data_IF_019931192292
#
_entry.id   IF_019931192292
#
_cell.length_a   1.000
_cell.length_b   1.000
_cell.length_c   1.000
_cell.angle_alpha   90.00
_cell.angle_beta   90.00
_cell.angle_gamma   90.00
#
_symmetry.space_group_name_H-M   'P 1'
#
loop_
_entity.id
_entity.type
_entity.pdbx_description
1 polymer ?
#
# COMPACT_ATOMS: atom_id res chain seq x y z
N UNK A 1 -33.60 -30.90 -67.07
CA UNK A 1 -33.88 -31.99 -65.86
C UNK A 1 -33.69 -31.54 -65.07
N UNK A 2 -34.25 -31.02 -63.71
CA UNK A 2 -34.57 -30.32 -62.50
C UNK A 2 -34.56 -32.03 -61.88
N UNK A 3 -33.91 -32.24 -60.95
CA UNK A 3 -34.32 -32.85 -59.74
C UNK A 3 -33.75 -32.00 -58.00
N UNK A 4 -34.83 -31.60 -57.22
CA UNK A 4 -34.89 -31.12 -55.86
C UNK A 4 -34.97 -32.94 -55.57
N UNK A 5 -33.91 -33.21 -54.85
CA UNK A 5 -33.86 -33.85 -53.33
C UNK A 5 -33.99 -32.46 -52.26
N UNK A 6 -35.27 -33.35 -51.64
CA UNK A 6 -35.39 -32.45 -50.16
C UNK A 6 -36.42 -33.62 -49.39
N UNK A 7 -35.46 -34.58 -48.76
CA UNK A 7 -36.27 -35.35 -48.06
C UNK A 7 -35.50 -35.34 -46.62
N UNK A 8 -35.74 -34.22 -45.46
CA UNK A 8 -35.53 -34.15 -44.41
C UNK A 8 -36.98 -34.66 -43.97
N UNK A 9 -36.61 -36.19 -43.02
CA UNK A 9 -37.72 -36.88 -43.15
C UNK A 9 -38.22 -36.53 -41.50
N UNK A 10 -39.60 -36.76 -41.19
CA UNK A 10 -40.37 -36.15 -39.81
C UNK A 10 -39.68 -37.01 -38.51
N UNK A 11 -38.54 -38.10 -38.72
CA UNK A 11 -37.74 -38.16 -37.63
C UNK A 11 -37.07 -37.43 -37.13
N UNK A 12 -35.88 -36.55 -37.90
CA UNK A 12 -35.15 -35.84 -37.40
C UNK A 12 -35.93 -34.19 -36.99
N UNK A 13 -37.08 -34.04 -36.89
CA UNK A 13 -38.13 -32.89 -36.24
C UNK A 13 -37.94 -33.29 -35.06
N UNK A 14 -38.64 -34.70 -34.83
CA UNK A 14 -38.52 -34.90 -33.76
C UNK A 14 -37.71 -35.00 -32.77
N UNK A 15 -36.36 -36.04 -33.32
CA UNK A 15 -35.18 -35.73 -32.42
C UNK A 15 -34.50 -34.69 -32.07
N UNK A 16 -34.84 -33.45 -33.26
CA UNK A 16 -34.34 -32.05 -32.42
C UNK A 16 -35.36 -31.09 -31.96
N UNK A 17 -36.99 -31.54 -31.68
CA UNK A 17 -37.37 -30.91 -30.57
C UNK A 17 -37.27 -31.41 -29.24
N UNK A 18 -36.66 -32.83 -29.06
CA UNK A 18 -36.35 -33.44 -27.64
C UNK A 18 -34.97 -32.78 -27.33
N UNK A 19 -34.00 -32.52 -28.13
CA UNK A 19 -32.66 -31.79 -27.88
C UNK A 19 -32.80 -30.23 -27.49
N UNK A 20 -33.89 -29.80 -28.15
CA UNK A 20 -34.01 -28.52 -28.16
C UNK A 20 -34.75 -28.22 -26.41
N UNK A 21 -35.69 -29.07 -26.17
CA UNK A 21 -36.16 -29.78 -24.55
C UNK A 21 -34.86 -29.96 -23.98
N UNK A 22 -34.41 -30.25 -23.96
CA UNK A 22 -33.39 -31.23 -23.26
C UNK A 22 -32.67 -29.88 -22.77
N UNK A 23 -31.74 -29.18 -24.19
CA UNK A 23 -31.40 -27.87 -24.10
C UNK A 23 -31.88 -27.23 -23.00
N UNK A 24 -32.91 -26.67 -22.76
CA UNK A 24 -33.68 -25.97 -22.03
C UNK A 24 -33.31 -26.45 -20.64
N UNK A 25 -33.90 -27.24 -20.50
CA UNK A 25 -33.93 -28.27 -19.31
C UNK A 25 -32.68 -27.62 -19.00
N UNK A 26 -31.63 -28.37 -19.25
CA UNK A 26 -29.80 -28.37 -18.54
C UNK A 26 -30.17 -26.26 -17.87
N UNK A 27 -30.09 -25.63 -19.05
CA UNK A 27 -30.26 -24.11 -19.22
C UNK A 27 -30.86 -23.75 -17.60
N UNK A 28 -32.36 -24.08 -17.86
CA UNK A 28 -32.59 -23.95 -16.36
C UNK A 28 -32.38 -24.18 -15.26
N UNK A 29 -31.97 -25.67 -14.75
CA UNK A 29 -30.76 -26.23 -14.09
C UNK A 29 -29.75 -25.50 -13.70
N UNK A 30 -28.95 -25.29 -14.58
CA UNK A 30 -27.87 -24.10 -14.74
C UNK A 30 -27.75 -22.70 -13.81
N UNK A 31 -29.39 -21.91 -14.36
CA UNK A 31 -29.53 -20.68 -13.53
C UNK A 31 -29.61 -20.80 -12.40
N UNK A 32 -30.69 -21.77 -11.99
CA UNK A 32 -30.96 -22.12 -10.80
C UNK A 32 -30.06 -22.44 -9.60
N UNK A 33 -28.50 -23.10 -10.50
CA UNK A 33 -26.95 -23.28 -9.60
C UNK A 33 -26.59 -21.99 -9.54
N UNK A 34 -26.55 -21.03 -10.31
CA UNK A 34 -26.05 -19.45 -10.31
C UNK A 34 -26.58 -18.93 -9.18
N UNK A 35 -28.18 -19.07 -9.59
CA UNK A 35 -28.32 -18.08 -8.39
C UNK A 35 -28.48 -18.65 -6.53
N UNK A 36 -28.20 -19.80 -6.67
CA UNK A 36 -28.03 -20.68 -5.31
C UNK A 36 -26.84 -20.16 -5.22
N UNK A 37 -25.92 -20.22 -6.04
CA UNK A 37 -24.32 -19.67 -5.60
C UNK A 37 -24.00 -18.34 -5.36
N UNK A 38 -25.09 -17.29 -5.79
CA UNK A 38 -24.79 -15.75 -6.11
C UNK A 38 -25.54 -15.75 -4.74
N UNK A 39 -26.20 -16.11 -3.86
CA UNK A 39 -26.88 -15.97 -2.55
C UNK A 39 -25.85 -16.60 -1.80
N UNK A 40 -25.28 -17.53 -1.65
CA UNK A 40 -23.99 -18.13 -1.20
C UNK A 40 -22.89 -17.39 -0.78
N UNK A 41 -22.59 -16.65 -2.02
CA UNK A 41 -21.51 -15.67 -2.13
C UNK A 41 -21.93 -14.33 -1.72
N UNK A 42 -23.29 -13.64 -1.53
CA UNK A 42 -23.72 -12.59 -0.53
C UNK A 42 -23.66 -12.43 0.99
N UNK A 43 -23.90 -14.05 0.82
CA UNK A 43 -24.18 -14.09 2.90
C UNK A 43 -22.58 -14.93 3.47
N UNK A 44 -21.79 -15.11 2.53
CA UNK A 44 -20.97 -15.12 3.20
C UNK A 44 -19.76 -13.37 3.17
N UNK A 45 -20.30 -12.62 1.96
CA UNK A 45 -19.22 -11.38 2.01
C UNK A 45 -20.00 -10.81 3.38
N UNK A 46 -21.28 -11.00 3.69
CA UNK A 46 -21.83 -9.79 4.57
C UNK A 46 -21.55 -10.97 6.37
N UNK A 47 -21.26 -12.18 6.42
CA UNK A 47 -20.90 -12.42 7.80
C UNK A 47 -19.09 -11.86 7.75
N UNK A 48 -18.72 -12.15 6.66
CA UNK A 48 -17.29 -11.57 6.67
C UNK A 48 -16.66 -9.84 6.92
N UNK A 49 -18.24 -8.85 6.60
CA UNK A 49 -18.31 -7.59 7.28
C UNK A 49 -18.12 -7.40 8.50
N UNK A 50 -19.04 -7.96 9.08
CA UNK A 50 -19.56 -8.38 10.51
C UNK A 50 -18.35 -9.00 11.51
N UNK A 51 -17.55 -9.69 11.06
CA UNK A 51 -16.45 -10.24 11.49
C UNK A 51 -15.24 -8.92 11.75
N UNK A 52 -15.14 -8.19 10.48
CA UNK A 52 -13.98 -7.09 10.19
C UNK A 52 -14.45 -5.92 11.02
N UNK A 53 -15.81 -5.58 11.29
CA UNK A 53 -16.85 -4.80 11.83
C UNK A 53 -16.32 -4.83 13.47
N UNK A 54 -16.30 -5.87 14.42
CA UNK A 54 -16.61 -6.56 15.32
C UNK A 54 -14.68 -6.52 15.96
N UNK A 55 -13.74 -6.99 14.72
CA UNK A 55 -12.28 -6.91 15.03
C UNK A 55 -11.88 -5.58 15.40
N UNK A 56 -12.59 -4.24 14.55
CA UNK A 56 -12.34 -3.18 14.44
C UNK A 56 -12.72 -1.98 16.26
N UNK A 57 -13.99 -2.50 16.66
CA UNK A 57 -14.56 -2.20 18.08
C UNK A 57 -13.81 -3.15 18.96
N UNK A 58 -13.46 -4.00 19.11
CA UNK A 58 -12.23 -4.95 19.83
C UNK A 58 -11.43 -4.13 20.11
N UNK A 59 -10.85 -3.64 19.06
CA UNK A 59 -9.19 -2.88 18.79
C UNK A 59 -9.56 -1.51 19.84
N UNK A 60 -10.96 -0.86 19.11
CA UNK A 60 -10.96 0.40 20.19
C UNK A 60 -11.39 0.59 21.20
N UNK A 61 -11.98 -0.88 21.57
CA UNK A 61 -12.26 -0.95 23.39
C UNK A 61 -10.51 -1.13 24.12
N UNK A 62 -9.85 -2.14 23.32
CA UNK A 62 -8.42 -2.30 23.92
C UNK A 62 -7.71 -1.28 23.98
N UNK A 63 -8.18 -0.10 23.69
CA UNK A 63 -7.29 0.83 23.31
C UNK A 63 -7.71 2.16 24.17
N UNK A 64 -9.06 2.05 24.58
CA UNK A 64 -9.72 3.25 25.30
C UNK A 64 -9.36 2.45 26.86
N UNK A 65 -9.20 1.20 26.79
CA UNK A 65 -9.36 0.68 28.32
C UNK A 65 -7.81 0.84 28.77
N UNK A 66 -6.70 0.69 27.85
CA UNK A 66 -5.48 0.95 28.05
C UNK A 66 -5.05 2.68 28.39
N UNK A 67 -6.14 2.94 27.81
CA UNK A 67 -5.94 4.86 28.04
C UNK A 67 -6.75 5.17 29.19
N UNK A 68 -7.75 4.44 30.12
CA UNK A 68 -8.60 4.45 31.48
C UNK A 68 -7.41 4.19 32.84
N UNK A 69 -6.91 2.92 32.38
CA UNK A 69 -6.26 2.10 33.11
C UNK A 69 -5.11 3.03 33.03
N UNK A 70 -3.93 3.34 31.99
CA UNK A 70 -2.81 4.51 32.26
C UNK A 70 -3.68 5.88 33.11
N UNK A 71 -4.86 6.07 32.89
CA UNK A 71 -5.38 7.34 33.34
C UNK A 71 -5.47 7.57 35.01
N UNK A 72 -6.07 6.05 35.69
CA UNK A 72 -5.76 5.46 37.06
C UNK A 72 -4.64 5.38 37.30
N UNK A 73 -3.51 4.79 36.68
CA UNK A 73 -2.15 4.94 37.53
C UNK A 73 -1.47 6.35 37.37
N UNK A 74 -1.74 7.53 36.73
CA UNK A 74 -1.23 8.70 36.78
C UNK A 74 -2.40 9.14 37.81
N UNK A 75 -3.80 9.26 38.01
CA UNK A 75 -4.37 9.22 39.23
C UNK A 75 -4.42 9.06 40.84
N UNK A 76 -3.47 7.94 40.60
CA UNK A 76 -2.98 7.23 42.24
C UNK A 76 -1.49 8.02 42.00
N UNK A 77 -0.98 7.68 41.04
CA UNK A 77 0.88 8.32 41.33
C UNK A 77 0.46 9.47 41.94
N UNK A 78 -0.86 10.57 41.36
CA UNK A 78 -0.51 11.55 41.63
C UNK A 78 -1.14 12.10 42.99
N UNK A 79 -2.00 10.84 43.59
CA UNK A 79 -2.64 11.03 44.75
C UNK A 79 -1.74 10.38 45.97
N UNK A 80 -0.50 9.78 45.86
CA UNK A 80 0.66 9.19 46.56
C UNK A 80 1.50 10.50 46.60
N UNK A 81 1.92 11.24 45.54
CA UNK A 81 2.75 12.48 45.94
C UNK A 81 2.77 13.35 46.63
N UNK A 82 1.56 13.45 47.06
CA UNK A 82 1.36 14.63 48.74
C UNK A 82 2.15 14.41 49.55
N UNK A 83 3.22 13.59 49.54
CA UNK A 83 4.63 13.78 50.71
C UNK A 83 5.66 12.93 49.81
N UNK A 84 7.05 14.11 49.92
CA UNK A 84 8.32 13.47 50.15
C UNK A 84 8.37 13.69 48.34
N UNK A 85 9.91 14.51 48.42
CA UNK A 85 10.63 13.99 47.50
C UNK A 85 10.74 14.12 45.95
N UNK A 86 11.76 15.41 45.75
CA UNK A 86 12.47 15.37 44.84
C UNK A 86 13.10 14.25 44.37
N UNK A 87 13.14 13.75 43.14
CA UNK A 87 13.92 13.14 42.01
C UNK A 87 13.48 12.87 41.23
N UNK A 88 14.78 13.49 40.25
CA UNK A 88 14.82 13.60 39.19
C UNK A 88 14.98 12.08 38.19
N UNK A 89 14.31 11.34 37.89
CA UNK A 89 14.50 10.26 36.92
C UNK A 89 13.01 9.91 35.82
N UNK A 90 13.31 10.53 34.87
CA UNK A 90 12.32 10.92 33.97
C UNK A 90 12.85 9.72 32.81
N UNK A 91 12.90 8.48 32.64
CA UNK A 91 12.56 7.56 31.82
C UNK A 91 11.81 8.06 30.58
N UNK A 92 11.95 8.55 29.68
CA UNK A 92 11.02 9.71 28.67
C UNK A 92 10.71 8.36 27.17
N UNK A 93 10.14 7.84 27.50
CA UNK A 93 8.82 7.10 26.36
C UNK A 93 7.92 8.30 26.21
N UNK A 94 8.20 9.40 24.91
CA UNK A 94 7.27 9.96 24.66
C UNK A 94 6.71 9.68 23.57
N UNK A 95 5.69 8.75 23.73
CA UNK A 95 4.23 9.17 22.58
C UNK A 95 3.76 10.35 22.62
N UNK A 96 3.64 11.56 21.44
CA UNK A 96 3.36 12.62 20.67
C UNK A 96 2.16 13.10 21.99
N UNK A 97 3.11 14.10 22.64
CA UNK A 97 1.69 15.05 22.46
C UNK A 97 2.61 16.48 22.70
N UNK A 98 3.19 16.72 21.63
CA UNK A 98 4.05 18.21 21.39
C UNK A 98 2.38 19.43 21.64
N UNK A 99 2.02 19.62 23.60
CA UNK A 99 1.48 20.55 23.58
C UNK A 99 2.63 21.39 24.78
N UNK A 100 3.00 22.26 24.50
CA UNK A 100 3.78 23.12 24.69
C UNK A 100 2.75 24.71 25.31
N UNK A 101 2.60 24.28 26.80
CA UNK A 101 2.32 25.07 27.74
C UNK A 101 2.99 25.83 28.89
N UNK A 102 2.98 27.41 28.10
CA UNK A 102 3.56 28.06 29.74
C UNK A 102 2.63 27.93 31.06
N UNK A 103 2.43 28.52 32.08
CA UNK A 103 1.64 28.65 32.98
C UNK A 103 2.16 29.89 33.19
N UNK A 104 1.84 31.29 33.26
CA UNK A 104 1.36 32.16 33.43
C UNK A 104 1.64 32.36 35.13
N UNK A 105 2.97 33.49 35.59
CA UNK A 105 2.64 33.35 36.84
C UNK A 105 1.12 34.02 37.77
N UNK A 106 0.16 33.27 37.30
CA UNK A 106 -1.11 33.84 37.77
C UNK A 106 -1.84 32.26 37.98
N UNK A 107 -1.00 31.17 37.30
CA UNK A 107 -1.32 29.74 37.70
C UNK A 107 -2.59 29.08 36.74
N UNK A 108 -2.66 30.14 35.60
CA UNK A 108 -4.30 29.75 34.74
C UNK A 108 -3.48 29.45 33.07
N UNK A 109 -4.00 28.17 32.56
CA UNK A 109 -3.48 27.68 31.47
C UNK A 109 -3.47 28.71 30.62
N UNK A 110 -2.82 29.32 29.83
CA UNK A 110 -2.74 30.74 28.96
C UNK A 110 -1.73 29.73 27.70
N UNK A 111 -2.74 29.86 26.92
CA UNK A 111 -3.00 29.42 25.04
C UNK A 111 -1.79 29.00 24.61
N UNK A 112 -1.92 27.87 23.77
CA UNK A 112 -1.34 27.20 22.73
C UNK A 112 -0.31 28.63 22.35
N UNK A 113 1.57 28.15 22.44
CA UNK A 113 2.50 28.84 22.22
C UNK A 113 2.77 28.48 20.91
N UNK A 114 2.81 28.48 19.50
CA UNK A 114 3.51 28.32 18.73
C UNK A 114 4.92 28.22 18.53
N UNK A 115 5.15 26.78 18.18
CA UNK A 115 7.21 26.83 18.82
C UNK A 115 7.62 28.02 18.09
N UNK A 116 8.66 28.70 18.47
CA UNK A 116 9.21 29.71 18.29
C UNK A 116 10.18 28.81 16.80
N UNK A 117 10.43 28.00 17.01
CA UNK A 117 11.52 27.40 16.39
C UNK A 117 10.80 26.64 15.01
N UNK A 118 10.78 27.48 14.06
CA UNK A 118 10.42 26.39 12.61
C UNK A 118 11.99 26.33 12.62
N UNK A 119 12.11 25.17 12.73
CA UNK A 119 13.26 24.53 12.14
C UNK A 119 13.28 24.79 10.92
N UNK A 120 13.80 25.52 10.11
CA UNK A 120 14.17 25.48 8.45
C UNK A 120 14.59 24.10 8.35
N UNK A 121 13.96 23.22 7.85
CA UNK A 121 14.32 22.13 7.43
C UNK A 121 14.67 22.41 5.98
N UNK A 122 15.93 22.32 5.43
CA UNK A 122 16.27 22.79 4.21
C UNK A 122 15.22 21.42 3.32
N UNK A 123 14.54 21.78 2.04
CA UNK A 123 14.81 20.73 0.88
C UNK A 123 15.87 20.47 0.31
N UNK A 124 16.63 19.42 0.84
CA UNK A 124 18.25 18.87 0.49
C UNK A 124 17.31 17.20 0.44
N UNK A 125 18.90 16.27 -1.09
CA UNK A 125 18.79 15.36 -1.57
C UNK A 125 18.80 14.40 -0.21
N UNK A 126 19.58 15.16 1.19
CA UNK A 126 19.81 13.73 2.04
C UNK A 126 18.60 13.56 2.77
N UNK A 127 17.98 15.14 3.14
CA UNK A 127 16.53 14.94 3.89
C UNK A 127 16.03 13.89 3.41
N UNK A 128 15.67 13.66 2.13
CA UNK A 128 14.70 13.05 1.54
C UNK A 128 14.95 11.50 1.44
N UNK A 129 17.07 11.40 1.31
CA UNK A 129 17.29 9.78 1.42
C UNK A 129 16.56 9.04 2.85
N UNK A 130 16.99 10.28 4.01
CA UNK A 130 16.83 10.28 5.14
C UNK A 130 15.17 9.40 5.62
N UNK A 131 14.68 10.70 4.70
CA UNK A 131 12.92 10.43 5.27
C UNK A 131 12.76 9.17 4.67
N UNK A 132 13.58 8.49 3.44
CA UNK A 132 13.21 7.27 2.57
C UNK A 132 13.47 6.24 3.66
N UNK A 133 14.49 5.82 4.12
CA UNK A 133 15.24 4.86 5.09
C UNK A 133 14.70 4.91 6.44
N UNK A 134 13.58 5.75 6.55
CA UNK A 134 13.10 5.99 8.48
C UNK A 134 11.62 5.55 7.81
N UNK A 135 11.37 4.28 8.42
CA UNK A 135 9.83 4.39 8.33
C UNK A 135 8.77 4.80 8.60
N UNK A 136 9.18 5.61 10.03
CA UNK A 136 7.88 6.68 10.49
C UNK A 136 7.62 7.53 9.63
N UNK A 137 9.16 8.02 9.16
CA UNK A 137 8.83 9.15 8.25
C UNK A 137 8.26 9.37 7.12
N UNK A 138 8.56 7.75 6.40
CA UNK A 138 8.22 7.68 4.93
C UNK A 138 6.67 6.85 5.49
N UNK A 139 6.15 6.61 6.35
CA UNK A 139 4.72 6.20 6.55
C UNK A 139 3.72 7.75 6.44
N UNK A 140 4.94 8.93 7.10
CA UNK A 140 3.91 10.05 7.02
C UNK A 140 4.13 10.83 5.77
N UNK A 141 4.69 10.80 5.10
CA UNK A 141 5.17 11.29 3.86
C UNK A 141 4.57 10.95 2.65
N UNK A 142 4.23 9.31 3.02
CA UNK A 142 3.41 8.86 1.74
C UNK A 142 1.97 9.07 1.94
N UNK A 143 1.88 9.27 3.12
CA UNK A 143 0.14 9.86 3.87
C UNK A 143 0.08 10.81 2.77
N UNK A 144 0.90 11.80 3.08
CA UNK A 144 0.40 13.34 2.43
C UNK A 144 0.70 13.05 0.90
N UNK A 145 1.30 12.09 0.17
CA UNK A 145 1.27 11.90 -1.47
C UNK A 145 0.14 11.43 -1.34
N UNK A 146 -0.59 10.34 -0.76
CA UNK A 146 -1.61 9.81 -1.16
C UNK A 146 -2.75 10.53 -1.31
N UNK A 147 -3.06 11.78 -0.43
CA UNK A 147 -4.03 12.64 -0.28
C UNK A 147 -4.11 13.53 -1.47
N UNK A 148 -2.45 13.77 -2.08
CA UNK A 148 -2.43 14.47 -3.57
C UNK A 148 -2.42 13.86 -4.57
N UNK A 149 -3.24 12.45 -4.19
CA UNK A 149 -2.49 11.42 -5.21
C UNK A 149 -1.55 10.92 -6.44
N UNK A 150 -0.37 11.75 -5.72
CA UNK A 150 1.00 11.74 -6.23
C UNK A 150 1.82 10.69 -5.15
N UNK A 151 1.79 9.24 -5.26
CA UNK A 151 2.23 7.93 -3.97
C UNK A 151 3.28 7.43 -5.25
N UNK A 152 2.98 7.87 -6.30
CA UNK A 152 3.50 6.84 -7.59
C UNK A 152 4.78 6.86 -7.75
N UNK A 153 5.81 8.09 -7.62
CA UNK A 153 7.26 8.59 -7.19
C UNK A 153 7.49 7.39 -5.96
N UNK A 154 7.26 8.09 -5.03
CA UNK A 154 7.48 7.47 -3.73
C UNK A 154 7.69 5.50 -3.38
N UNK A 155 6.35 5.44 -4.55
CA UNK A 155 5.88 3.75 -4.30
C UNK A 155 6.97 3.16 -5.11
N UNK A 156 7.53 3.76 -6.82
CA UNK A 156 8.74 3.44 -7.35
C UNK A 156 10.08 3.14 -6.45
N UNK A 157 10.78 4.83 -5.91
CA UNK A 157 11.54 4.89 -5.01
C UNK A 157 11.62 3.86 -4.42
N UNK A 158 10.79 3.34 -3.37
CA UNK A 158 10.86 2.00 -2.39
C UNK A 158 10.74 0.87 -2.91
N UNK A 159 10.29 0.53 -4.30
CA UNK A 159 10.45 -0.79 -5.15
C UNK A 159 11.33 -0.79 -5.41
N UNK A 160 12.26 0.50 -5.77
CA UNK A 160 13.98 0.30 -6.17
C UNK A 160 14.98 -0.03 -4.79
N UNK A 161 14.60 0.66 -4.15
CA UNK A 161 15.66 0.55 -2.79
C UNK A 161 15.21 -0.83 -2.17
N UNK A 162 14.48 -2.00 -2.21
CA UNK A 162 14.38 -2.96 -1.74
C UNK A 162 14.57 -4.04 -2.99
N UNK A 163 15.19 -3.62 -4.49
CA UNK A 163 15.49 -4.51 -5.20
C UNK A 163 16.68 -4.56 -5.70
N UNK A 164 17.53 -3.39 -5.01
CA UNK A 164 18.68 -3.20 -4.82
C UNK A 164 19.38 -4.22 -3.53
N UNK A 165 18.06 -3.91 -2.58
CA UNK A 165 18.88 -5.12 -1.21
C UNK A 165 18.81 -6.79 -1.74
N UNK A 166 18.30 -6.61 -2.70
CA UNK A 166 17.93 -8.34 -3.27
C UNK A 166 19.48 -9.00 -3.75
N UNK A 167 20.32 -9.85 -2.68
CA UNK A 167 22.10 -9.88 -2.68
C UNK A 167 21.68 -10.52 -4.23
N UNK A 168 22.43 -10.29 -4.90
CA UNK A 168 23.14 -10.86 -6.31
C UNK A 168 23.90 -12.21 -6.25
N UNK A 169 23.41 -13.01 -6.09
CA UNK A 169 23.68 -14.34 -7.34
C UNK A 169 22.44 -14.87 -7.35
N UNK A 170 22.23 -15.09 -8.46
CA UNK A 170 20.59 -15.94 -8.95
C UNK A 170 21.10 -17.17 -8.98
N UNK A 171 20.46 -18.23 -8.35
CA UNK A 171 20.90 -19.57 -8.64
C UNK A 171 21.28 -19.58 -9.73
N UNK A 172 22.09 -20.30 -10.24
CA UNK A 172 21.75 -21.30 -11.57
C UNK A 172 20.48 -21.86 -11.32
N UNK A 173 19.66 -21.95 -11.71
CA UNK A 173 18.27 -22.81 -10.96
C UNK A 173 18.95 -23.88 -11.94
N UNK A 174 18.54 -25.56 -11.30
CA UNK A 174 18.98 -25.99 -11.82
C UNK A 174 17.57 -26.81 -13.06
N UNK A 175 18.07 -27.42 -13.69
CA UNK A 175 17.22 -27.85 -14.96
C UNK A 175 15.78 -28.31 -14.36
N UNK A 176 14.64 -28.40 -14.15
CA UNK A 176 13.19 -28.80 -13.59
C UNK A 176 12.86 -28.24 -12.40
N UNK A 177 13.73 -27.17 -11.82
CA UNK A 177 13.08 -26.52 -10.36
C UNK A 177 12.64 -25.25 -10.89
N UNK A 178 10.98 -25.04 -10.45
CA UNK A 178 10.28 -23.83 -10.75
C UNK A 178 10.87 -22.42 -9.92
N UNK A 179 11.43 -21.86 -10.26
CA UNK A 179 11.41 -20.54 -9.93
C UNK A 179 10.50 -19.73 -8.86
N UNK A 180 10.90 -19.60 -7.35
CA UNK A 180 10.32 -19.24 -6.84
C UNK A 180 10.04 -17.42 -6.62
N UNK A 181 8.91 -17.05 -6.77
CA UNK A 181 9.19 -15.83 -7.58
C UNK A 181 9.14 -14.41 -6.45
N UNK A 182 9.27 -14.88 -5.39
CA UNK A 182 9.40 -13.82 -4.13
C UNK A 182 10.98 -13.61 -4.55
N UNK A 183 12.16 -14.24 -4.56
CA UNK A 183 13.50 -14.45 -4.90
C UNK A 183 14.01 -14.04 -5.88
N UNK A 184 13.36 -14.38 -7.22
CA UNK A 184 13.87 -13.85 -8.62
C UNK A 184 14.19 -12.57 -9.30
N UNK A 185 15.66 -11.84 -8.94
CA UNK A 185 15.49 -10.59 -9.35
C UNK A 185 14.92 -10.31 -10.69
N UNK A 186 14.81 -11.21 -11.55
CA UNK A 186 14.73 -10.43 -12.89
C UNK A 186 13.09 -10.69 -12.67
N UNK A 187 12.09 -11.65 -12.12
CA UNK A 187 10.63 -11.55 -11.87
C UNK A 187 10.72 -10.06 -11.48
N UNK A 188 11.21 -9.47 -10.26
CA UNK A 188 10.87 -8.12 -9.68
C UNK A 188 11.24 -7.30 -10.67
N UNK A 189 12.20 -7.09 -10.80
CA UNK A 189 12.66 -5.69 -11.90
C UNK A 189 11.46 -6.04 -13.66
N UNK A 190 10.98 -7.16 -13.90
CA UNK A 190 9.98 -7.09 -15.20
C UNK A 190 8.49 -6.64 -14.19
N UNK A 191 8.21 -6.64 -13.06
CA UNK A 191 7.46 -6.21 -12.36
C UNK A 191 7.42 -4.57 -12.25
N UNK A 192 8.67 -4.41 -11.72
CA UNK A 192 9.01 -2.65 -11.51
C UNK A 192 8.58 -1.96 -13.16
N UNK A 193 9.44 -2.44 -14.47
CA UNK A 193 9.19 -2.18 -15.26
C UNK A 193 8.06 -2.02 -15.94
N UNK A 194 7.52 -2.81 -15.84
CA UNK A 194 5.66 -3.15 -16.12
C UNK A 194 4.50 -2.10 -15.41
N UNK A 195 4.65 -1.91 -14.52
CA UNK A 195 4.26 -1.47 -13.23
C UNK A 195 4.83 0.39 -13.37
N UNK A 196 5.65 0.76 -13.34
CA UNK A 196 6.19 2.21 -13.29
C UNK A 196 6.89 2.30 -14.77
N UNK A 197 7.93 1.80 -15.29
CA UNK A 197 8.75 2.47 -16.21
C UNK A 197 8.10 2.26 -17.67
N UNK A 198 6.94 1.32 -17.75
CA UNK A 198 6.59 1.15 -18.98
C UNK A 198 5.80 2.16 -19.37
N UNK A 199 5.79 2.38 -21.15
CA UNK A 199 5.16 3.95 -21.75
C UNK A 199 3.55 4.22 -21.28
N UNK A 200 2.62 3.06 -20.76
CA UNK A 200 1.36 3.09 -20.08
C UNK A 200 1.65 2.57 -18.80
N UNK A 201 2.83 2.88 -18.29
CA UNK A 201 2.75 2.80 -16.79
C UNK A 201 2.67 4.30 -16.21
N UNK A 202 2.55 4.23 -14.31
CA UNK A 202 1.89 4.85 -13.38
C UNK A 202 2.98 6.20 -13.65
N UNK A 203 4.27 6.04 -13.89
CA UNK A 203 5.28 7.09 -14.05
C UNK A 203 5.23 7.70 -15.20
N UNK A 204 4.72 9.04 -15.83
CA UNK A 204 4.68 9.57 -16.64
C UNK A 204 6.34 10.28 -17.25
N UNK A 205 6.73 10.49 -16.55
CA UNK A 205 8.42 11.42 -16.25
C UNK A 205 9.33 11.20 -16.56
N UNK A 206 9.24 9.94 -16.84
CA UNK A 206 11.01 8.88 -17.19
C UNK A 206 11.06 9.16 -18.77
N UNK A 207 12.09 9.83 -18.97
CA UNK A 207 12.62 10.00 -20.36
C UNK A 207 12.51 9.03 -21.03
N UNK A 208 12.03 8.63 -22.45
CA UNK A 208 12.22 7.10 -23.34
C UNK A 208 13.43 6.59 -23.46
N UNK A 209 14.42 7.53 -23.51
CA UNK A 209 15.93 6.72 -23.54
C UNK A 209 16.12 5.81 -22.44
N UNK A 210 15.72 6.72 -21.60
CA UNK A 210 16.00 5.57 -19.87
C UNK A 210 15.11 3.95 -19.75
N UNK A 211 13.85 4.50 -20.34
CA UNK A 211 12.85 3.04 -20.54
C UNK A 211 13.37 2.26 -21.35
N UNK A 212 13.66 2.72 -22.38
CA UNK A 212 14.52 1.97 -23.57
C UNK A 212 15.72 1.31 -23.00
N UNK A 213 16.71 1.69 -22.04
CA UNK A 213 17.77 1.32 -21.48
C UNK A 213 17.17 0.07 -20.53
N UNK A 214 16.28 0.64 -20.06
CA UNK A 214 15.83 -0.93 -18.73
C UNK A 214 15.21 -1.76 -19.46
N UNK A 215 14.06 -1.33 -20.23
CA UNK A 215 13.97 -2.47 -21.22
C UNK A 215 14.81 -3.84 -21.73
N UNK A 216 16.10 -2.93 -22.20
CA UNK A 216 17.42 -3.88 -22.78
C UNK A 216 18.01 -4.59 -21.77
N UNK A 217 17.68 -3.68 -20.64
CA UNK A 217 18.51 -4.40 -19.71
C UNK A 217 18.14 -5.60 -18.79
N UNK A 218 16.46 -5.70 -18.98
CA UNK A 218 15.20 -6.80 -18.57
C UNK A 218 15.36 -7.81 -19.37
N UNK A 219 15.25 -7.98 -20.49
CA UNK A 219 15.69 -8.71 -21.84
C UNK A 219 16.90 -9.42 -21.36
N UNK A 220 18.37 -8.39 -20.98
CA UNK A 220 19.43 -9.14 -21.71
C UNK A 220 20.02 -9.58 -20.20
N UNK A 221 19.38 -9.25 -19.05
CA UNK A 221 20.12 -9.97 -17.45
C UNK A 221 20.15 -8.77 -16.56
N UNK A 222 19.37 -8.80 -15.79
CA UNK A 222 19.17 -7.72 -14.46
C UNK A 222 20.33 -7.60 -13.45
N UNK A 223 20.65 -6.56 -13.31
CA UNK A 223 21.94 -5.73 -12.13
C UNK A 223 21.22 -5.28 -11.17
N UNK A 224 21.90 -4.96 -10.09
CA UNK A 224 21.74 -4.13 -9.42
C UNK A 224 21.16 -3.00 -9.68
N UNK A 225 21.96 -1.95 -10.17
CA UNK A 225 22.07 -0.34 -11.33
C UNK A 225 21.41 -0.48 -12.37
N UNK A 226 20.46 -1.47 -12.43
CA UNK A 226 19.56 -1.62 -13.77
C UNK A 226 18.64 0.27 -13.78
N UNK A 227 18.05 0.26 -12.20
CA UNK A 227 17.29 1.25 -12.09
C UNK A 227 17.78 2.67 -12.11
N UNK A 228 19.29 2.69 -11.96
CA UNK A 228 19.43 3.49 -11.45
C UNK A 228 19.13 5.27 -11.79
N UNK A 229 19.12 5.21 -13.08
CA UNK A 229 19.27 6.93 -14.17
C UNK A 229 17.40 6.74 -13.78
N UNK A 230 16.42 5.58 -13.78
CA UNK A 230 15.46 6.06 -13.15
C UNK A 230 14.55 6.70 -12.07
N UNK A 231 16.10 5.82 -11.53
CA UNK A 231 15.47 6.33 -9.95
C UNK A 231 16.14 7.97 -9.51
N UNK A 232 17.17 8.10 -10.57
CA UNK A 232 17.68 9.37 -10.05
C UNK A 232 16.82 10.63 -10.76
N UNK A 233 16.18 10.34 -11.89
CA UNK A 233 15.12 11.34 -12.51
C UNK A 233 13.90 11.60 -11.33
N UNK A 234 13.30 10.30 -11.29
CA UNK A 234 11.82 10.31 -10.04
C UNK A 234 12.42 10.70 -8.85
N UNK A 235 13.81 10.68 -7.83
CA UNK A 235 14.20 11.30 -6.92
C UNK A 235 13.90 12.55 -7.12
N UNK A 236 14.65 13.48 -8.23
CA UNK A 236 14.76 14.64 -8.28
C UNK A 236 13.01 15.15 -8.55
N UNK A 237 12.71 14.44 -8.95
CA UNK A 237 11.17 15.05 -9.48
C UNK A 237 10.51 14.80 -8.42
N UNK A 238 10.31 13.68 -7.23
CA UNK A 238 10.08 13.65 -5.41
C UNK A 238 10.18 14.91 -4.87
N UNK A 239 11.82 15.25 -5.00
CA UNK A 239 12.39 16.13 -4.24
C UNK A 239 11.59 17.49 -4.58
N UNK A 240 11.60 18.01 -5.46
CA UNK A 240 11.26 19.38 -6.37
C UNK A 240 10.30 19.56 -6.28
N UNK A 241 9.33 18.64 -6.56
CA UNK A 241 7.69 18.82 -6.30
C UNK A 241 7.05 18.15 -5.05
N UNK A 242 6.88 17.00 -4.67
CA UNK A 242 6.05 16.71 -3.52
C UNK A 242 7.02 16.47 -2.20
N UNK A 243 8.29 16.61 -2.25
CA UNK A 243 9.29 16.67 -0.97
C UNK A 243 9.12 18.45 -0.43
N UNK A 244 9.30 18.72 -1.55
CA UNK A 244 9.34 20.34 -1.02
C UNK A 244 7.53 20.67 -0.42
N UNK A 245 6.86 20.27 -0.83
CA UNK A 245 5.34 20.68 -0.43
C UNK A 245 5.03 20.23 0.26
N UNK A 246 5.80 18.64 0.85
CA UNK A 246 5.47 17.87 2.11
C UNK A 246 6.27 18.95 3.38
N UNK A 247 6.96 19.60 2.98
CA UNK A 247 7.89 19.95 4.18
C UNK A 247 7.60 21.47 4.35
N UNK A 248 6.90 21.97 3.40
CA UNK A 248 6.21 23.61 3.55
C UNK A 248 5.26 23.49 4.10
N UNK A 249 4.38 21.86 4.36
CA UNK A 249 2.52 21.84 4.72
C UNK A 249 3.27 21.19 6.71
N UNK A 250 1.80 22.02 7.67
CA UNK A 250 2.15 21.37 8.94
C UNK A 250 2.74 20.50 8.66
N UNK A 251 2.80 18.96 8.08
CA UNK A 251 3.04 17.89 8.37
C UNK A 251 4.45 17.41 8.08
N UNK A 252 5.11 18.31 7.47
CA UNK A 252 6.53 18.38 7.58
C UNK A 252 7.32 18.31 8.24
#
# INVERSE_FOLDING_TARGET
SHEKGDSTGPFDAVAEKSRRAELKKRAREAAALMLEMGRRAEVKDMAAEDFRAMERRERKEAREERRRERQRLRDERLKGKAKGDDDTSTESDSSDDSDNFEYGNDGKLRRKVKSKYQINISVDPDTLRAVLATERWLQKFYRFCKKEKSQAGIGFLVAINEFKQMSGSGPKVPEGVLPNPATDRLTRATAIWARYVKPQGILPAIPMKIRNGIADAVSRGVRANTFNDAYDCVFELVLHSNFKRYMESPKG
#
